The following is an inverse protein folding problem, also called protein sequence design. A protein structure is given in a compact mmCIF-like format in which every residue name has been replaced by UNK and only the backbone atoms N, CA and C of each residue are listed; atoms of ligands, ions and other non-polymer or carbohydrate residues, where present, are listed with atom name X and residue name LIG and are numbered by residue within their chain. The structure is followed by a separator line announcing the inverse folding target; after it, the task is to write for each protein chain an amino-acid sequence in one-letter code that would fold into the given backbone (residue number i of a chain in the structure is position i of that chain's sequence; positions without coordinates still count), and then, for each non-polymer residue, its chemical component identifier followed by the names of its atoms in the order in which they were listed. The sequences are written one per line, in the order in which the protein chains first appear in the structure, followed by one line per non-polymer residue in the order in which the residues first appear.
data_IF_747227384183
#
_entry.id   IF_747227384183
#
_cell.length_a   1.000
_cell.length_b   1.000
_cell.length_c   1.000
_cell.angle_alpha   90.00
_cell.angle_beta   90.00
_cell.angle_gamma   90.00
#
_symmetry.space_group_name_H-M   'P 1'
#
loop_
_entity.id
_entity.type
_entity.pdbx_description
1 polymer ?
#
# COMPACT_ATOMS: atom_id res chain seq x y z
N UNK A 1 -2.64 -19.67 2.10
CA UNK A 1 -2.76 -18.14 2.89
C UNK A 1 -2.38 -17.22 1.91
N UNK A 2 -3.38 -16.07 1.91
CA UNK A 2 -3.30 -14.96 1.58
C UNK A 2 -2.43 -14.02 2.26
N UNK A 3 -1.57 -13.42 1.16
CA UNK A 3 -0.56 -12.12 1.62
C UNK A 3 -1.27 -10.83 1.95
N UNK A 4 -0.35 -10.48 2.64
CA UNK A 4 -1.13 -8.92 3.24
C UNK A 4 0.20 -8.03 3.34
N UNK A 5 -0.14 -6.76 2.57
CA UNK A 5 0.36 -5.94 1.90
C UNK A 5 0.08 -4.18 2.74
N UNK A 6 1.10 -3.64 2.25
CA UNK A 6 0.93 -2.26 2.92
C UNK A 6 1.14 -1.23 2.03
N UNK A 7 0.33 0.01 1.75
CA UNK A 7 0.47 0.73 0.69
C UNK A 7 1.00 2.36 1.22
N UNK A 8 1.96 2.69 1.47
CA UNK A 8 2.31 4.52 1.44
C UNK A 8 1.41 5.51 -0.23
N UNK A 9 0.48 5.78 0.81
CA UNK A 9 -0.33 6.53 -0.30
C UNK A 9 -0.28 8.60 -0.31
N UNK A 10 0.22 9.05 -0.99
CA UNK A 10 0.55 10.24 -0.28
C UNK A 10 -1.72 10.92 -0.62
N UNK A 11 -1.71 12.06 0.06
CA UNK A 11 -3.22 12.29 0.35
C UNK A 11 -3.72 13.12 -0.94
N UNK A 12 -4.81 12.49 -1.02
CA UNK A 12 -6.04 12.62 -2.25
C UNK A 12 -5.48 12.95 -3.58
N UNK A 13 -5.91 11.62 -4.47
CA UNK A 13 -5.77 11.36 -5.55
C UNK A 13 -7.44 10.70 -5.94
N UNK A 14 -8.06 11.48 -5.46
CA UNK A 14 -9.62 10.90 -6.00
C UNK A 14 -9.88 9.90 -6.06
N UNK A 15 -11.37 9.49 -6.36
CA UNK A 15 -12.02 8.27 -6.58
C UNK A 15 -11.37 6.77 -7.22
N UNK A 16 -10.16 7.12 -8.04
CA UNK A 16 -9.60 5.73 -8.60
C UNK A 16 -8.35 5.01 -7.34
N UNK A 17 -7.90 5.75 -6.38
CA UNK A 17 -7.15 5.71 -5.20
C UNK A 17 -8.39 4.28 -4.34
N UNK A 18 -9.83 4.34 -4.43
CA UNK A 18 -10.79 3.49 -3.66
C UNK A 18 -10.88 2.36 -4.68
N UNK A 19 -10.20 1.97 -5.65
CA UNK A 19 -10.23 0.72 -6.85
C UNK A 19 -9.48 0.50 -7.29
N UNK A 20 -8.30 1.49 -7.11
CA UNK A 20 -6.90 0.83 -8.42
C UNK A 20 -5.82 1.60 -6.73
N UNK A 21 -4.59 0.37 -7.24
CA UNK A 21 -3.39 1.02 -5.86
C UNK A 21 -2.42 1.01 -7.38
N UNK A 22 -1.82 1.94 -8.01
CA UNK A 22 -1.08 2.41 -9.03
C UNK A 22 0.19 2.70 -8.97
N UNK A 23 1.11 2.26 -9.68
CA UNK A 23 2.54 2.67 -9.92
C UNK A 23 3.40 2.67 -11.19
N UNK A 24 4.26 3.39 -11.50
CA UNK A 24 4.73 3.76 -12.89
C UNK A 24 5.84 2.46 -12.55
N UNK A 25 6.43 2.05 -13.87
CA UNK A 25 7.62 0.89 -14.03
C UNK A 25 8.37 1.18 -14.13
N UNK A 26 9.18 2.39 -14.20
CA UNK A 26 10.15 3.00 -14.21
C UNK A 26 10.16 4.37 -13.41
N UNK A 27 11.37 5.00 -12.74
CA UNK A 27 11.07 5.83 -12.17
C UNK A 27 12.21 7.25 -13.03
N UNK A 28 12.06 8.88 -13.46
CA UNK A 28 12.19 9.72 -13.98
C UNK A 28 13.90 9.57 -14.50
N UNK A 29 14.88 8.85 -13.99
CA UNK A 29 15.90 8.29 -14.54
C UNK A 29 15.53 6.64 -15.31
N UNK A 30 14.70 6.12 -15.60
CA UNK A 30 14.57 5.16 -16.08
C UNK A 30 14.71 3.82 -15.81
N UNK A 31 14.48 3.69 -14.40
CA UNK A 31 15.18 2.75 -13.78
C UNK A 31 14.25 2.24 -12.87
N UNK A 32 14.19 0.58 -12.52
CA UNK A 32 12.83 -0.29 -12.23
C UNK A 32 13.31 0.25 -10.32
N UNK A 33 12.30 0.28 -9.71
CA UNK A 33 11.99 0.13 -8.44
C UNK A 33 11.21 -0.46 -7.50
N UNK A 34 11.97 -0.76 -6.93
CA UNK A 34 11.16 -2.85 -6.32
C UNK A 34 10.32 -2.49 -5.56
N UNK A 35 9.92 -1.44 -4.49
CA UNK A 35 8.57 -1.07 -3.76
C UNK A 35 7.29 -1.01 -5.16
N UNK A 36 7.51 -0.42 -6.12
CA UNK A 36 6.55 -0.45 -7.33
C UNK A 36 6.66 -2.23 -8.10
N UNK A 37 7.46 -2.43 -7.84
CA UNK A 37 7.21 -3.86 -8.59
C UNK A 37 7.12 -5.12 -8.08
N UNK A 38 6.98 -4.63 -6.55
CA UNK A 38 6.21 -5.45 -5.73
C UNK A 38 4.67 -5.62 -6.22
N UNK A 39 3.82 -4.72 -6.65
CA UNK A 39 2.70 -4.65 -7.00
C UNK A 39 2.11 -6.10 -8.08
N UNK A 40 3.45 -6.09 -8.65
CA UNK A 40 3.14 -7.88 -9.85
C UNK A 40 2.98 -9.04 -8.72
N UNK A 41 3.68 -9.25 -7.31
CA UNK A 41 3.37 -10.06 -7.01
C UNK A 41 2.21 -10.52 -5.71
N UNK A 42 1.35 -9.20 -5.60
CA UNK A 42 0.39 -9.20 -5.10
C UNK A 42 -1.04 -10.25 -5.95
N UNK A 43 -1.66 -11.21 -4.97
CA UNK A 43 -2.26 -12.40 -5.54
C UNK A 43 -4.24 -11.81 -5.15
N UNK A 44 -4.91 -12.31 -5.70
CA UNK A 44 -6.24 -12.45 -5.56
C UNK A 44 -6.61 -12.76 -4.26
N UNK A 45 -7.22 -12.30 -3.35
CA UNK A 45 -7.87 -11.98 -1.90
C UNK A 45 -6.54 -12.10 -0.83
N UNK A 46 -5.13 -11.37 -1.47
CA UNK A 46 -4.66 -10.63 -0.43
C UNK A 46 -5.19 -9.42 -0.01
N UNK A 47 -4.78 -9.30 1.29
CA UNK A 47 -5.20 -7.66 1.90
C UNK A 47 -4.34 -6.55 1.91
N UNK A 48 -4.49 -5.73 1.64
CA UNK A 48 -3.93 -4.34 2.11
C UNK A 48 -4.54 -3.25 3.20
N UNK A 49 -3.29 -2.86 3.71
CA UNK A 49 -3.66 -1.66 4.47
C UNK A 49 -3.32 -0.47 3.79
N UNK A 50 -4.15 0.22 3.90
CA UNK A 50 -3.75 2.40 3.39
C UNK A 50 -2.94 2.53 4.47
N UNK A 51 -2.07 3.70 4.34
CA UNK A 51 -1.49 4.48 4.62
C UNK A 51 -1.40 5.95 3.85
N UNK A 52 -1.79 6.92 4.98
CA UNK A 52 -1.59 8.44 4.28
C UNK A 52 -1.58 9.75 5.65
N UNK A 53 -0.76 10.54 5.54
CA UNK A 53 -0.36 11.33 6.42
C UNK A 53 -0.06 10.95 7.63
N UNK A 54 0.22 10.00 7.66
CA UNK A 54 0.60 9.54 9.36
C UNK A 54 -0.79 8.49 9.65
N UNK A 55 -1.61 7.88 8.72
CA UNK A 55 -2.92 7.61 9.29
C UNK A 55 -2.96 6.45 8.70
N UNK A 56 -2.84 4.81 8.85
CA UNK A 56 -4.29 4.22 8.31
C UNK A 56 -5.26 4.35 7.96
N UNK A 57 -5.95 4.32 6.66
CA UNK A 57 -6.87 4.99 6.08
C UNK A 57 -8.09 4.00 5.64
N UNK A 58 -7.29 2.71 5.75
CA UNK A 58 -8.48 1.38 4.69
C UNK A 58 -7.72 0.09 5.30
N UNK A 59 -8.21 -0.41 5.22
CA UNK A 59 -8.07 -2.01 4.24
C UNK A 59 -8.72 -2.32 3.10
N UNK A 60 -8.07 -2.93 1.88
CA UNK A 60 -8.70 -3.31 0.76
C UNK A 60 -8.35 -4.76 0.59
N UNK A 61 -9.24 -5.46 -0.37
CA UNK A 61 -8.89 -7.05 -0.71
C UNK A 61 -8.11 -6.68 -2.17
N UNK A 62 -7.52 -7.54 -2.80
CA UNK A 62 -6.86 -7.66 -4.63
C UNK A 62 -8.05 -8.39 -4.51
N UNK A 63 -8.42 -8.04 -5.68
CA UNK A 63 -9.54 -8.76 -6.66
C UNK A 63 -9.14 -9.24 -8.16
N UNK A 64 -7.91 -8.83 -8.49
CA UNK A 64 -7.61 -9.13 -9.65
C UNK A 64 -5.63 -8.98 -9.60
N UNK A 65 -4.88 -9.71 -10.65
CA UNK A 65 -3.83 -9.23 -10.79
C UNK A 65 -3.67 -8.10 -11.12
N UNK A 66 -2.03 -7.69 -11.13
CA UNK A 66 -1.97 -6.46 -11.44
C UNK A 66 -1.47 -6.18 -12.95
N UNK A 67 -1.90 -4.82 -13.74
CA UNK A 67 -1.62 -5.55 -14.96
C UNK A 67 -1.34 -3.91 -15.96
N UNK A 68 -0.79 -3.61 -16.80
CA UNK A 68 -0.35 -2.37 -17.71
C UNK A 68 -1.29 -1.49 -17.67
N UNK A 69 -0.90 -0.38 -17.04
CA UNK A 69 -2.55 0.29 -17.15
C UNK A 69 -1.30 2.01 -17.56
N UNK A 70 -2.31 3.05 -18.09
CA UNK A 70 -2.23 4.25 -17.92
C UNK A 70 -2.73 4.90 -16.48
N UNK A 71 -1.68 6.14 -16.11
CA UNK A 71 -1.67 6.83 -15.39
C UNK A 71 -3.06 7.52 -14.83
N UNK A 72 -3.81 7.35 -13.89
CA UNK A 72 -5.38 7.43 -13.90
C UNK A 72 -5.48 8.91 -13.21
N UNK A 73 -4.37 9.60 -12.56
CA UNK A 73 -3.86 10.78 -12.15
C UNK A 73 -3.60 11.67 -13.09
N UNK A 74 -4.56 12.60 -13.88
CA UNK A 74 -4.42 13.55 -14.39
C UNK A 74 -4.00 14.81 -13.33
N UNK A 75 -2.58 15.60 -14.25
CA UNK A 75 -1.75 16.73 -13.33
C UNK A 75 -0.63 16.25 -12.47
N UNK A 76 -0.39 14.90 -12.26
CA UNK A 76 0.73 13.99 -11.57
C UNK A 76 1.95 14.20 -12.47
N UNK A 77 3.16 15.41 -12.81
CA UNK A 77 4.05 15.50 -13.31
C UNK A 77 5.02 14.47 -13.15
N UNK A 78 4.78 14.18 -11.75
CA UNK A 78 6.42 13.87 -11.29
C UNK A 78 6.06 12.15 -11.43
N UNK A 79 5.01 11.63 -12.49
CA UNK A 79 5.05 10.00 -12.57
C UNK A 79 4.99 9.74 -14.03
N UNK A 80 5.47 8.93 -14.43
CA UNK A 80 5.28 7.98 -16.01
C UNK A 80 3.95 8.34 -16.51
N UNK A 81 3.69 8.32 -17.86
CA UNK A 81 2.24 8.34 -18.14
C UNK A 81 2.06 6.50 -18.16
N UNK A 82 2.93 5.73 -17.98
CA UNK A 82 2.75 4.34 -18.02
C UNK A 82 3.15 3.34 -17.16
N UNK A 83 2.47 2.48 -16.50
CA UNK A 83 2.76 1.96 -15.34
C UNK A 83 1.97 0.72 -15.46
N UNK A 84 1.47 -0.04 -13.63
CA UNK A 84 0.40 -0.73 -13.39
C UNK A 84 -0.28 -0.32 -12.86
N UNK A 85 -1.34 -1.09 -12.83
CA UNK A 85 -2.60 -0.79 -11.53
C UNK A 85 -2.96 -2.52 -11.09
N UNK A 86 -3.00 -2.44 -9.89
CA UNK A 86 -3.61 -3.22 -9.06
C UNK A 86 -5.24 -3.38 -8.43
N UNK A 87 -6.17 -3.73 -9.08
CA UNK A 87 -7.51 -3.66 -8.62
C UNK A 87 -7.68 -4.09 -7.36
N UNK A 88 -8.38 -3.28 -5.96
CA UNK A 88 -8.96 -3.31 -4.89
C UNK A 88 -10.43 -3.18 -4.89
N UNK A 89 -11.10 -3.90 -3.75
CA UNK A 89 -12.26 -3.42 -3.36
C UNK A 89 -12.00 -2.90 -1.74
N UNK A 90 -12.59 -1.74 -1.03
CA UNK A 90 -12.22 -1.04 0.14
C UNK A 90 -13.05 -1.73 0.57
N UNK A 91 -12.85 -1.66 2.03
CA UNK A 91 -13.61 -2.68 2.96
C UNK A 91 -13.59 -1.77 4.68
N UNK A 92 -12.56 -0.63 5.28
CA UNK A 92 -12.97 0.28 5.97
C UNK A 92 -11.81 0.78 6.77
N UNK A 93 -11.79 1.81 7.34
CA UNK A 93 -10.37 3.01 7.60
C UNK A 93 -10.15 2.69 9.22
N UNK A 94 -8.60 2.63 9.49
CA UNK A 94 -7.98 2.80 11.02
C UNK A 94 -7.30 3.59 11.23
N UNK A 95 -7.24 4.45 12.20
CA UNK A 95 -6.12 5.58 12.42
C UNK A 95 -4.94 4.86 12.82
N UNK A 96 -3.82 5.34 12.48
CA UNK A 96 -2.19 5.42 12.94
C UNK A 96 -2.13 4.75 14.44
N UNK A 97 -2.76 5.83 15.07
CA UNK A 97 -2.24 5.85 16.73
C UNK A 97 -2.59 4.72 17.26
N UNK A 98 -3.78 3.88 16.96
CA UNK A 98 -4.68 2.63 17.38
C UNK A 98 -3.57 1.46 17.71
N UNK A 99 -2.26 1.85 16.61
CA UNK A 99 -0.99 0.57 16.41
C UNK A 99 -0.27 0.96 17.52
N UNK A 100 -0.43 0.11 18.94
CA UNK A 100 0.58 0.08 19.25
C UNK A 100 2.33 0.58 19.48
N UNK A 101 3.19 1.32 19.77
CA UNK A 101 4.36 1.91 19.55
C UNK A 101 5.02 0.63 19.32
N UNK A 102 5.33 0.04 20.71
CA UNK A 102 6.18 -1.54 20.68
C UNK A 102 5.91 -2.29 19.46
N UNK A 103 4.88 -2.40 18.94
CA UNK A 103 4.72 -3.30 17.65
C UNK A 103 4.92 -2.11 16.59
N UNK A 104 5.03 -1.40 16.88
CA UNK A 104 5.67 -0.20 15.42
C UNK A 104 7.24 -0.52 15.13
N UNK A 105 7.56 -0.48 16.27
CA UNK A 105 9.23 -0.91 16.61
C UNK A 105 9.95 -2.19 16.63
N UNK A 106 9.03 -3.09 16.71
CA UNK A 106 9.38 -4.57 16.47
C UNK A 106 9.10 -4.99 14.93
N UNK A 107 8.26 -4.34 14.12
CA UNK A 107 8.22 -5.27 12.73
C UNK A 107 9.02 -4.06 11.71
N UNK A 108 10.38 -4.60 11.11
CA UNK A 108 10.99 -4.02 10.44
C UNK A 108 10.56 -3.71 8.97
N UNK A 109 9.94 -4.39 8.61
CA UNK A 109 9.30 -4.39 7.45
C UNK A 109 8.81 -3.43 6.48
N UNK A 110 8.12 -2.43 7.24
CA UNK A 110 7.20 -0.76 7.08
C UNK A 110 7.87 -0.18 8.09
N UNK A 111 8.20 -0.13 9.58
CA UNK A 111 8.89 0.40 9.96
C UNK A 111 10.02 0.71 9.94
N UNK A 112 11.09 2.35 10.25
CA UNK A 112 12.28 2.71 10.79
C UNK A 112 12.09 2.39 12.32
N UNK A 113 13.71 2.60 12.61
CA UNK A 113 14.03 1.79 14.02
C UNK A 113 13.19 3.21 14.82
N UNK A 114 12.84 4.24 14.51
CA UNK A 114 11.91 5.12 15.18
C UNK A 114 10.41 4.64 15.31
N UNK A 115 9.95 4.07 14.77
CA UNK A 115 8.62 3.81 14.24
C UNK A 115 7.86 4.56 13.55
N UNK A 116 8.62 4.93 12.56
CA UNK A 116 8.12 5.70 11.62
C UNK A 116 8.08 5.45 10.37
N UNK A 117 6.62 5.57 9.75
CA UNK A 117 6.99 4.42 8.05
C UNK A 117 8.04 4.70 7.29
N UNK A 118 8.83 3.70 6.69
CA UNK A 118 9.71 3.89 5.51
C UNK A 118 9.09 4.57 4.30
N UNK A 119 10.10 5.28 3.74
CA UNK A 119 10.36 5.50 2.02
C UNK A 119 9.99 4.66 1.48
N UNK A 120 8.58 4.46 1.06
CA UNK A 120 8.66 3.31 -0.12
C UNK A 120 6.93 3.21 -0.58
N UNK A 121 6.64 2.35 -1.71
CA UNK A 121 5.06 2.87 -1.77
C UNK A 121 4.88 1.33 -1.51
N UNK A 122 4.96 0.01 -1.85
CA UNK A 122 4.00 -1.22 -1.51
C UNK A 122 5.09 -2.41 -0.76
N UNK A 123 4.50 -2.55 0.34
CA UNK A 123 5.38 -3.59 1.14
C UNK A 123 4.66 -4.73 1.42
N UNK A 124 5.24 -6.51 1.23
CA UNK A 124 4.72 -7.30 2.01
C UNK A 124 4.90 -6.88 3.77
N UNK A 125 3.78 -7.00 4.46
CA UNK A 125 4.21 -7.74 5.77
C UNK A 125 4.39 -8.68 6.95
N UNK A 126 4.63 -8.76 8.01
CA UNK A 126 4.28 -10.27 8.45
C UNK A 126 3.22 -10.23 9.32
N UNK A 127 3.37 -11.31 9.33
CA UNK A 127 2.08 -12.04 10.34
C UNK A 127 1.99 -11.62 11.82
N UNK A 128 3.04 -10.70 12.37
CA UNK A 128 2.33 -10.07 13.65
C UNK A 128 1.85 -8.89 13.66
N UNK A 129 2.46 -7.94 12.53
CA UNK A 129 1.60 -6.92 12.14
C UNK A 129 0.26 -7.14 11.77
N UNK A 130 -0.19 -7.99 10.70
CA UNK A 130 -1.39 -8.57 10.68
C UNK A 130 -2.48 -8.62 11.59
N UNK A 131 -2.34 -9.82 12.14
CA UNK A 131 -2.93 -10.13 13.28
C UNK A 131 -3.08 -8.58 14.31
N UNK A 132 -2.20 -8.08 14.51
CA UNK A 132 -2.39 -6.53 15.20
C UNK A 132 -3.22 -5.37 14.76
N UNK A 133 -3.53 -5.07 13.58
CA UNK A 133 -3.77 -4.61 12.75
C UNK A 133 -6.00 -5.24 12.12
N UNK A 134 -5.44 -6.22 12.40
CA UNK A 134 -6.88 -7.24 12.58
C UNK A 134 -7.98 -6.69 13.33
N UNK A 135 -6.94 -7.34 14.99
CA UNK A 135 -7.35 -7.02 16.29
C UNK A 135 -8.19 -5.44 16.58
N UNK A 136 -7.56 -4.77 15.98
CA UNK A 136 -7.56 -3.42 16.17
C UNK A 136 -9.02 -2.80 15.36
N UNK A 137 -8.94 -3.21 14.52
CA UNK A 137 -10.08 -2.82 13.36
C UNK A 137 -11.34 -4.35 13.95
N UNK A 138 -11.39 -4.65 14.97
CA UNK A 138 -12.09 -5.50 15.40
C UNK A 138 -12.74 -6.42 14.31
N UNK A 139 -11.72 -7.12 13.85
CA UNK A 139 -11.78 -8.37 12.21
C UNK A 139 -10.59 -9.53 12.67
#
# INVERSE_FOLDING_TARGET
MSNVWWVNQSTRKGSPQNKIIWAPHKNKGNKNVPHWDSLLEANVGDTVFHYTNGYIVGMSKVIEKAEDSINPYSGNEQWDKYGKKLPIEFVKPIHKAQIPLNIRIQDKSVFDKNGNVKQGYFFLIGTELDRKLKSLMSI
#
